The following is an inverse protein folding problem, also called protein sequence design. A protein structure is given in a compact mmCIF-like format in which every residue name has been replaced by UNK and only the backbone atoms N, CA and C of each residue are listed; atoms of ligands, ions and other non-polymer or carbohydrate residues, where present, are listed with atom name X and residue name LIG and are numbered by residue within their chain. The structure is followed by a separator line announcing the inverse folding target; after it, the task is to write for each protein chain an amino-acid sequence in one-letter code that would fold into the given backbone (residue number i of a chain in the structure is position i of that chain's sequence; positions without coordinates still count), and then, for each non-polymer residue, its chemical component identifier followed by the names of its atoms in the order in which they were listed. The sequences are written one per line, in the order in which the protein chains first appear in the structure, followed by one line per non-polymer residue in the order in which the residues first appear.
data_IF_136497117743
#
_entry.id   IF_136497117743
#
_cell.length_a   1.000
_cell.length_b   1.000
_cell.length_c   1.000
_cell.angle_alpha   90.00
_cell.angle_beta   90.00
_cell.angle_gamma   90.00
#
_symmetry.space_group_name_H-M   'P 1'
#
loop_
_entity.id
_entity.type
_entity.pdbx_description
1 polymer ?
#
# COMPACT_ATOMS: atom_id res chain seq x y z
N UNK A 1 3.33 63.55 -7.11
CA UNK A 1 2.59 62.69 -6.69
C UNK A 1 2.09 61.69 -6.93
N UNK A 2 1.93 60.50 -7.36
CA UNK A 2 1.39 59.49 -8.01
C UNK A 2 0.71 58.27 -6.61
N UNK A 3 -0.54 58.61 -6.67
CA UNK A 3 -1.65 58.02 -5.49
C UNK A 3 -0.95 56.45 -5.75
N UNK A 4 -0.27 55.49 -4.87
CA UNK A 4 -0.63 54.19 -5.08
C UNK A 4 -1.67 53.21 -4.45
N UNK A 5 -2.00 52.04 -5.38
CA UNK A 5 -3.40 51.12 -5.02
C UNK A 5 -2.84 50.63 -3.48
N UNK A 6 -4.24 50.53 -2.61
CA UNK A 6 -4.30 49.75 -1.47
C UNK A 6 -4.14 48.77 -1.78
N UNK A 7 -3.11 47.30 -1.52
CA UNK A 7 -3.73 46.06 -1.34
C UNK A 7 -4.44 45.56 -0.49
N UNK A 8 -5.78 45.10 -0.66
CA UNK A 8 -6.19 44.86 0.42
C UNK A 8 -5.98 43.29 0.61
N UNK A 9 -5.44 42.99 1.96
CA UNK A 9 -5.48 41.38 1.84
C UNK A 9 -6.84 40.56 2.46
N UNK A 10 -6.93 39.50 1.77
CA UNK A 10 -8.21 38.77 1.95
C UNK A 10 -8.45 37.89 3.57
N UNK A 11 -8.93 38.16 4.32
CA UNK A 11 -9.34 37.65 5.12
C UNK A 11 -8.85 36.24 5.57
N UNK A 12 -8.16 35.79 6.42
CA UNK A 12 -8.16 34.49 6.50
C UNK A 12 -9.58 34.19 6.98
N UNK A 13 -9.99 33.06 6.33
CA UNK A 13 -11.20 32.07 6.77
C UNK A 13 -11.16 31.08 7.62
N UNK A 14 -11.81 31.10 9.31
CA UNK A 14 -11.46 30.26 10.17
C UNK A 14 -12.02 28.92 9.46
N UNK A 15 -10.97 28.14 9.39
CA UNK A 15 -11.63 26.43 9.37
C UNK A 15 -11.71 26.17 10.49
N UNK A 16 -13.16 25.98 10.48
CA UNK A 16 -14.08 25.74 11.45
C UNK A 16 -13.53 24.00 11.21
N UNK A 17 -12.83 23.39 12.75
CA UNK A 17 -12.36 21.96 13.26
C UNK A 17 -13.90 21.08 13.43
N UNK A 18 -14.54 20.72 12.63
CA UNK A 18 -15.10 20.26 13.18
C UNK A 18 -14.94 18.31 13.87
N UNK A 19 -14.70 18.43 15.08
CA UNK A 19 -14.46 17.02 15.41
C UNK A 19 -15.32 16.34 15.64
N UNK A 20 -15.03 15.44 14.26
CA UNK A 20 -15.65 14.05 13.88
C UNK A 20 -16.09 13.39 15.45
N UNK A 21 -16.88 13.21 16.01
CA UNK A 21 -16.69 12.07 17.96
C UNK A 21 -16.77 11.00 16.30
N UNK A 22 -16.07 9.86 16.88
CA UNK A 22 -16.36 8.56 16.63
C UNK A 22 -17.25 8.43 17.07
N UNK A 23 -18.29 7.80 16.19
CA UNK A 23 -19.65 6.98 16.32
C UNK A 23 -19.53 5.98 16.09
N UNK A 24 -19.46 5.30 17.35
CA UNK A 24 -19.08 3.91 17.63
C UNK A 24 -20.29 3.13 17.19
N UNK A 25 -20.50 3.03 15.86
CA UNK A 25 -21.69 2.66 14.86
C UNK A 25 -20.25 1.09 14.44
N UNK A 26 -21.17 -0.20 14.59
CA UNK A 26 -20.07 -1.15 14.21
C UNK A 26 -20.06 -0.97 13.11
N UNK A 27 -18.53 -0.94 11.80
CA UNK A 27 -18.52 -1.02 10.32
C UNK A 27 -19.40 -2.18 9.99
N UNK A 28 -20.34 -1.68 9.33
CA UNK A 28 -20.85 -2.94 8.57
C UNK A 28 -20.15 -3.88 8.08
N UNK A 29 -20.06 -5.25 8.37
CA UNK A 29 -18.85 -6.13 7.77
C UNK A 29 -19.04 -5.81 6.26
N UNK A 30 -17.96 -5.81 5.44
CA UNK A 30 -17.96 -5.31 4.34
C UNK A 30 -18.71 -6.40 3.14
N UNK A 31 -19.86 -6.06 3.06
CA UNK A 31 -20.38 -7.40 2.39
C UNK A 31 -19.77 -7.55 1.15
N UNK A 32 -19.30 -8.81 0.90
CA UNK A 32 -18.87 -9.20 -0.28
C UNK A 32 -19.51 -8.62 -1.38
N UNK A 33 -20.96 -8.78 -1.64
CA UNK A 33 -21.38 -8.69 -2.70
C UNK A 33 -21.37 -7.12 -3.10
N UNK A 34 -20.83 -6.36 -2.22
CA UNK A 34 -21.22 -4.83 -2.77
C UNK A 34 -20.32 -4.30 -3.02
N UNK A 35 -18.76 -5.22 -2.89
CA UNK A 35 -17.63 -4.66 -3.23
C UNK A 35 -17.03 -4.73 -5.01
N UNK A 36 -16.54 -3.59 -4.73
CA UNK A 36 -16.05 -3.53 -6.46
C UNK A 36 -15.78 -5.15 -7.24
N UNK A 37 -16.13 -5.17 -8.40
CA UNK A 37 -15.44 -6.40 -9.06
C UNK A 37 -14.05 -7.03 -8.72
N UNK A 38 -12.93 -6.38 -8.68
CA UNK A 38 -11.92 -6.77 -8.01
C UNK A 38 -11.43 -7.61 -7.05
N UNK A 39 -12.94 -7.15 -6.26
CA UNK A 39 -12.39 -7.37 -4.89
C UNK A 39 -13.71 -8.93 -4.68
N UNK A 40 -14.70 -8.87 -5.71
CA UNK A 40 -15.61 -9.89 -5.87
C UNK A 40 -15.74 -10.72 -6.99
N UNK A 41 -14.27 -12.02 -6.76
CA UNK A 41 -14.27 -12.84 -7.83
C UNK A 41 -15.54 -13.65 -7.84
N UNK A 42 -17.51 -12.92 -8.47
CA UNK A 42 -17.95 -14.64 -7.98
C UNK A 42 -17.48 -15.24 -8.78
N UNK A 43 -17.59 -16.58 -8.37
CA UNK A 43 -17.62 -17.52 -8.67
C UNK A 43 -16.35 -18.89 -8.58
N UNK A 44 -15.27 -18.88 -8.13
CA UNK A 44 -14.47 -19.94 -7.78
C UNK A 44 -15.03 -20.63 -6.61
N UNK A 45 -16.16 -21.51 -6.55
CA UNK A 45 -16.06 -22.66 -5.77
C UNK A 45 -15.69 -22.92 -4.81
N UNK A 46 -16.06 -22.45 -3.99
CA UNK A 46 -15.67 -22.00 -2.18
C UNK A 46 -14.13 -22.40 -1.52
N UNK A 47 -13.38 -22.10 -2.72
CA UNK A 47 -12.15 -22.10 -2.34
C UNK A 47 -11.26 -20.65 -2.96
N UNK A 48 -10.85 -20.37 -0.75
CA UNK A 48 -9.88 -19.11 -0.97
C UNK A 48 -8.36 -19.27 -1.60
N UNK A 49 -7.41 -18.69 -2.18
CA UNK A 49 -6.39 -19.37 -2.58
C UNK A 49 -5.40 -18.01 -2.02
N UNK A 50 -5.11 -18.23 -1.28
CA UNK A 50 -3.22 -17.16 -0.28
C UNK A 50 -2.10 -17.50 -1.03
N UNK A 51 -1.51 -16.69 -1.73
CA UNK A 51 0.05 -17.00 -1.78
C UNK A 51 0.59 -16.44 -0.87
N UNK A 52 1.63 -16.81 0.29
CA UNK A 52 2.29 -16.34 1.20
C UNK A 52 3.55 -16.17 0.42
N UNK A 53 4.44 -14.74 0.45
CA UNK A 53 6.06 -14.64 0.31
C UNK A 53 6.24 -13.96 1.48
N UNK A 54 7.44 -14.64 2.02
CA UNK A 54 8.13 -14.41 2.76
C UNK A 54 9.42 -13.96 2.72
N UNK A 55 9.93 -12.73 2.99
CA UNK A 55 11.30 -11.81 3.18
C UNK A 55 11.60 -12.13 1.94
N UNK A 56 11.47 -11.53 0.83
CA UNK A 56 12.01 -11.75 -0.52
C UNK A 56 13.55 -10.61 -0.72
N UNK A 57 13.83 -10.39 0.60
CA UNK A 57 15.40 -9.10 0.70
C UNK A 57 16.06 -8.60 -0.89
N UNK A 58 14.93 -7.50 -0.67
CA UNK A 58 15.16 -6.44 -1.91
C UNK A 58 15.30 -7.40 -3.39
N UNK A 59 14.78 -8.39 -3.65
CA UNK A 59 15.13 -9.24 -4.99
C UNK A 59 14.00 -9.10 -5.76
N UNK A 60 13.91 -7.27 -5.98
CA UNK A 60 12.36 -6.92 -7.05
C UNK A 60 12.49 -7.87 -8.14
N UNK A 61 13.88 -8.13 -8.97
CA UNK A 61 13.91 -9.09 -9.82
C UNK A 61 12.69 -10.47 -9.80
N UNK A 62 13.11 -11.30 -8.47
CA UNK A 62 12.34 -12.41 -7.94
C UNK A 62 10.79 -12.19 -7.98
N UNK A 63 10.42 -10.64 -7.74
CA UNK A 63 8.60 -10.63 -7.53
C UNK A 63 8.46 -10.15 -8.84
N UNK A 64 9.04 -9.02 -9.64
CA UNK A 64 8.61 -9.20 -10.71
C UNK A 64 8.55 -10.81 -11.63
N UNK A 65 9.16 -11.53 -11.74
CA UNK A 65 8.95 -13.15 -11.83
C UNK A 65 8.16 -14.12 -11.60
N UNK A 66 7.51 -13.53 -10.36
CA UNK A 66 6.40 -13.93 -9.66
C UNK A 66 5.26 -13.71 -10.60
N UNK A 67 5.53 -12.02 -10.03
CA UNK A 67 4.21 -11.62 -11.14
C UNK A 67 4.25 -11.82 -12.46
N UNK A 68 4.98 -12.03 -13.08
CA UNK A 68 5.18 -12.82 -15.11
C UNK A 68 4.52 -13.93 -14.57
N UNK A 69 5.37 -14.92 -13.56
CA UNK A 69 4.56 -15.99 -13.88
C UNK A 69 3.02 -16.43 -13.27
N UNK A 70 2.32 -15.74 -12.48
CA UNK A 70 1.21 -15.34 -12.02
C UNK A 70 0.45 -15.18 -13.27
N UNK A 71 0.78 -13.75 -13.98
CA UNK A 71 -0.37 -13.53 -15.05
C UNK A 71 -0.14 -14.88 -16.12
N UNK A 72 0.96 -15.35 -16.38
CA UNK A 72 0.98 -16.33 -17.61
C UNK A 72 0.09 -17.64 -17.44
N UNK A 73 0.61 -18.27 -15.84
CA UNK A 73 -0.22 -19.42 -15.37
C UNK A 73 -1.86 -18.99 -15.91
N UNK A 74 -2.69 -18.01 -15.21
CA UNK A 74 -3.49 -17.49 -15.43
C UNK A 74 -3.97 -18.36 -13.61
N UNK A 75 -3.25 -18.59 -12.93
CA UNK A 75 -3.61 -18.90 -11.21
C UNK A 75 -3.94 -17.72 -10.51
N UNK A 76 -5.50 -18.72 -10.26
CA UNK A 76 -6.34 -17.44 -9.39
C UNK A 76 -5.88 -17.62 -7.95
N UNK A 77 -5.11 -15.85 -7.61
CA UNK A 77 -4.52 -15.82 -6.41
C UNK A 77 -5.29 -14.75 -5.96
N UNK A 78 -6.34 -14.95 -4.43
CA UNK A 78 -7.30 -14.28 -4.35
C UNK A 78 -6.43 -12.95 -3.19
N UNK A 79 -5.24 -13.42 -2.79
CA UNK A 79 -4.50 -12.46 -2.01
C UNK A 79 -3.29 -12.83 -1.88
N UNK A 80 -2.54 -12.35 -1.69
CA UNK A 80 -0.66 -12.17 -1.68
C UNK A 80 -0.69 -11.43 -0.25
N UNK A 81 -0.46 -12.24 0.81
CA UNK A 81 0.21 -12.17 2.17
C UNK A 81 1.80 -11.93 2.02
N UNK A 82 2.16 -10.65 2.12
CA UNK A 82 4.16 -10.58 2.00
C UNK A 82 4.10 -9.92 3.46
N UNK A 83 5.23 -10.87 4.11
CA UNK A 83 5.70 -10.91 5.36
C UNK A 83 6.88 -10.98 5.66
N UNK A 84 7.18 -9.69 5.91
CA UNK A 84 8.55 -8.87 6.47
C UNK A 84 9.95 -8.95 5.28
N UNK A 85 10.67 -8.28 5.52
CA UNK A 85 11.85 -8.44 5.14
C UNK A 85 12.13 -8.53 4.06
N UNK A 86 11.16 -6.95 3.05
CA UNK A 86 11.05 -6.53 1.91
C UNK A 86 12.76 -6.08 1.40
N UNK A 87 13.33 -5.42 2.55
CA UNK A 87 14.44 -4.76 2.51
C UNK A 87 15.46 -5.45 3.21
N UNK A 88 16.89 -4.77 2.80
CA UNK A 88 17.53 -5.88 3.88
C UNK A 88 18.32 -4.62 4.64
N UNK A 89 17.53 -3.63 5.06
CA UNK A 89 18.09 -1.86 5.55
C UNK A 89 18.61 -2.59 7.00
N UNK A 90 20.01 -2.29 7.53
CA UNK A 90 20.52 -2.64 8.58
C UNK A 90 19.85 -1.04 9.82
N UNK A 91 19.67 -1.11 10.68
CA UNK A 91 19.25 -0.43 11.55
C UNK A 91 20.22 0.80 11.78
N UNK A 92 21.51 0.75 11.91
CA UNK A 92 22.58 1.54 11.96
C UNK A 92 22.18 2.26 10.40
N UNK A 93 22.03 2.12 9.36
CA UNK A 93 21.97 2.48 8.15
C UNK A 93 20.60 3.30 7.63
N UNK A 94 20.05 2.43 8.78
CA UNK A 94 18.25 3.24 8.36
C UNK A 94 18.32 4.97 8.81
N UNK A 95 19.78 5.03 10.10
CA UNK A 95 20.08 6.36 10.60
C UNK A 95 20.03 7.19 9.60
N UNK A 96 20.87 7.02 8.23
CA UNK A 96 21.20 7.72 7.16
C UNK A 96 19.97 8.09 6.53
N UNK A 97 19.45 9.18 5.86
CA UNK A 97 18.53 9.40 5.54
C UNK A 97 18.56 8.70 4.00
N UNK A 98 19.61 8.87 3.34
CA UNK A 98 19.53 8.61 1.76
C UNK A 98 19.37 7.08 1.76
N UNK A 99 19.87 6.44 2.78
CA UNK A 99 19.66 4.98 2.61
C UNK A 99 18.18 4.48 2.49
N UNK A 100 17.73 5.27 3.77
CA UNK A 100 16.41 5.05 4.59
C UNK A 100 15.36 5.46 3.14
N UNK A 101 15.67 6.61 2.33
CA UNK A 101 14.91 6.44 1.34
C UNK A 101 14.93 5.65 -0.11
N UNK A 102 16.22 5.49 0.00
CA UNK A 102 16.04 4.30 -0.82
C UNK A 102 15.21 3.00 -0.88
N UNK A 103 15.80 2.58 0.37
CA UNK A 103 14.76 1.30 0.81
C UNK A 103 13.03 1.24 0.71
N UNK A 104 12.98 2.80 1.11
CA UNK A 104 11.41 3.19 1.01
C UNK A 104 11.03 2.89 -0.12
N UNK A 105 12.13 3.30 -1.30
CA UNK A 105 11.44 3.24 -2.41
C UNK A 105 11.73 2.01 -3.23
N UNK A 106 12.35 0.92 -2.67
CA UNK A 106 12.48 -0.41 -2.94
C UNK A 106 11.41 -1.40 -2.40
N UNK A 107 11.07 -0.65 -1.25
CA UNK A 107 9.70 -1.66 -0.44
C UNK A 107 8.56 -1.00 -1.72
N UNK A 108 8.16 0.22 -1.92
CA UNK A 108 7.38 0.70 -2.73
C UNK A 108 6.94 0.15 -4.01
N UNK A 109 8.65 -0.02 -4.73
CA UNK A 109 8.80 -0.71 -6.01
C UNK A 109 8.37 -2.09 -6.02
N UNK A 110 8.21 -3.29 -5.06
CA UNK A 110 7.98 -3.96 -4.77
C UNK A 110 6.46 -4.59 -4.71
N UNK A 111 5.82 -3.44 -3.58
CA UNK A 111 4.05 -3.45 -3.37
C UNK A 111 3.89 -3.33 -4.56
N UNK A 112 4.21 -2.42 -5.62
CA UNK A 112 3.55 -2.08 -6.49
C UNK A 112 3.38 -2.97 -7.68
N UNK A 113 5.10 -3.68 -8.18
CA UNK A 113 4.96 -4.66 -8.67
C UNK A 113 3.69 -6.02 -8.40
N UNK A 114 3.28 -6.19 -7.28
CA UNK A 114 2.76 -7.13 -6.76
C UNK A 114 1.20 -6.47 -6.86
N UNK A 115 0.97 -5.27 -7.05
CA UNK A 115 -0.22 -5.02 -7.24
C UNK A 115 -0.99 -4.47 -8.77
N UNK A 116 0.00 -4.95 -9.62
CA UNK A 116 -0.29 -5.65 -10.83
C UNK A 116 -1.04 -6.75 -11.16
N UNK A 117 -0.08 -8.08 -10.33
CA UNK A 117 -1.58 -8.90 -10.22
C UNK A 117 -2.83 -9.03 -9.86
N UNK A 118 -4.04 -8.83 -10.58
CA UNK A 118 -5.62 -8.69 -10.63
C UNK A 118 -6.01 -9.68 -9.01
N UNK A 119 -5.40 -9.17 -8.04
CA UNK A 119 -5.59 -9.85 -6.32
C UNK A 119 -5.02 -8.93 -5.10
N UNK A 120 -5.87 -8.91 -3.83
CA UNK A 120 -5.46 -8.06 -2.93
C UNK A 120 -3.96 -8.50 -2.67
N UNK A 121 -2.76 -7.56 -2.38
CA UNK A 121 -1.90 -7.60 -1.43
C UNK A 121 -2.09 -7.04 0.00
N UNK A 122 -1.69 -7.72 0.88
CA UNK A 122 -1.22 -7.55 2.67
C UNK A 122 0.08 -8.01 2.72
N UNK A 123 0.55 -6.47 3.60
CA UNK A 123 1.54 -6.39 4.28
C UNK A 123 1.76 -6.53 5.53
N UNK A 124 2.82 -7.02 5.94
CA UNK A 124 3.36 -7.31 7.60
C UNK A 124 5.10 -6.85 7.67
N UNK A 125 5.12 -5.83 8.40
CA UNK A 125 6.45 -5.26 8.34
C UNK A 125 7.50 -6.29 9.10
N UNK A 126 8.49 -6.58 8.83
CA UNK A 126 9.54 -7.05 9.19
C UNK A 126 10.67 -6.20 10.11
N UNK A 127 11.66 -6.68 10.57
CA UNK A 127 12.74 -6.04 11.79
C UNK A 127 13.66 -5.19 10.23
N UNK A 128 13.11 -5.23 9.34
CA UNK A 128 14.72 -4.84 8.32
C UNK A 128 13.83 -3.81 7.23
N UNK A 129 12.56 -3.74 7.87
CA UNK A 129 11.77 -2.82 6.89
C UNK A 129 11.77 -1.30 7.32
N UNK A 130 11.93 -0.56 6.45
CA UNK A 130 11.95 0.73 6.98
C UNK A 130 10.12 0.83 7.61
N UNK A 131 10.82 1.43 9.22
CA UNK A 131 9.18 1.52 9.83
C UNK A 131 9.31 3.08 10.60
#
# INVERSE_FOLDING_TARGET
RVPQPKVERPRAQEAQMDSGAASGAPQPARRPDAMPFFYNRGSRENELRILLVSSPSGMLRNVNRLVEHLSNDQVPIDLILLTGSITDLDPEEAKTPALFFESEGDMSAVISSLENVECRVAYVAGPTDPS
#
